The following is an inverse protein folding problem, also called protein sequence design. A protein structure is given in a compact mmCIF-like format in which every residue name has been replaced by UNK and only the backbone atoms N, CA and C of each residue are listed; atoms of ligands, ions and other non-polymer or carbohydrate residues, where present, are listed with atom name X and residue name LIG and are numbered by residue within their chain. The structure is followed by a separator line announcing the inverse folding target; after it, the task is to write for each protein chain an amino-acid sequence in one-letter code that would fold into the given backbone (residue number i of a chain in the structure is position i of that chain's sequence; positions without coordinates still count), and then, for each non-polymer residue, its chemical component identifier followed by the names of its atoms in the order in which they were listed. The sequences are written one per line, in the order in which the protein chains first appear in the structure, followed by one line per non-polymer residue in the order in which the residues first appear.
data_IF_126148762462
#
_entry.id   IF_126148762462
#
_cell.length_a   1.000
_cell.length_b   1.000
_cell.length_c   1.000
_cell.angle_alpha   90.00
_cell.angle_beta   90.00
_cell.angle_gamma   90.00
#
_symmetry.space_group_name_H-M   'P 1'
#
loop_
_entity.id
_entity.type
_entity.pdbx_description
1 polymer ?
#
# COMPACT_ATOMS: atom_id res chain seq x y z
N UNK A 1 45.94 -23.10 33.45
CA UNK A 1 44.16 -23.37 33.28
C UNK A 1 43.63 -24.71 33.76
N UNK A 2 44.87 -25.98 33.03
CA UNK A 2 44.55 -26.90 33.47
C UNK A 2 44.73 -27.54 34.62
N UNK A 3 45.74 -26.94 35.71
CA UNK A 3 45.81 -27.29 37.21
C UNK A 3 44.68 -26.37 38.13
N UNK A 4 43.39 -25.72 37.45
CA UNK A 4 42.68 -25.09 37.62
C UNK A 4 41.78 -26.09 37.80
N UNK A 5 41.70 -26.49 36.72
CA UNK A 5 39.86 -27.41 36.23
C UNK A 5 40.53 -29.18 37.13
N UNK A 6 41.86 -29.33 37.20
CA UNK A 6 42.21 -30.16 37.93
C UNK A 6 41.81 -30.65 39.65
N UNK A 7 41.94 -29.40 40.30
CA UNK A 7 41.95 -28.82 41.68
C UNK A 7 40.31 -28.76 41.70
N UNK A 8 39.46 -28.40 41.21
CA UNK A 8 38.16 -27.83 41.34
C UNK A 8 37.46 -29.36 41.14
N UNK A 9 37.96 -30.01 40.11
CA UNK A 9 37.37 -31.83 39.56
C UNK A 9 37.53 -32.57 40.74
N UNK A 10 39.40 -32.37 41.70
CA UNK A 10 39.73 -33.57 42.40
C UNK A 10 38.83 -32.42 44.06
N UNK A 11 38.26 -31.50 43.93
CA UNK A 11 37.70 -31.40 45.54
C UNK A 11 36.10 -31.59 45.39
N UNK A 12 35.23 -31.64 43.87
CA UNK A 12 34.58 -31.99 43.80
C UNK A 12 33.91 -33.79 43.95
N UNK A 13 34.95 -34.23 43.09
CA UNK A 13 35.05 -35.71 43.57
C UNK A 13 35.13 -36.16 45.12
N UNK A 14 36.10 -35.48 45.58
CA UNK A 14 36.33 -36.04 47.12
C UNK A 14 34.74 -35.57 47.82
N UNK A 15 34.27 -34.08 47.43
CA UNK A 15 32.93 -34.54 48.12
C UNK A 15 31.97 -34.95 48.13
N UNK A 16 31.58 -35.63 46.57
CA UNK A 16 30.87 -36.26 46.48
C UNK A 16 31.05 -37.74 47.01
N UNK A 17 32.07 -38.02 46.94
CA UNK A 17 32.23 -39.62 48.24
C UNK A 17 32.42 -39.57 48.96
N UNK A 18 31.38 -38.31 50.02
CA UNK A 18 31.14 -38.77 51.44
C UNK A 18 29.72 -39.18 51.29
N UNK A 19 29.60 -40.48 52.13
CA UNK A 19 28.05 -41.04 51.77
C UNK A 19 26.74 -39.82 52.33
N UNK A 20 27.07 -39.19 52.56
CA UNK A 20 25.71 -38.08 52.33
C UNK A 20 26.17 -37.27 50.86
N UNK A 21 27.04 -36.84 51.05
CA UNK A 21 26.91 -35.78 49.38
C UNK A 21 26.40 -36.71 48.49
N UNK A 22 27.20 -37.85 48.69
CA UNK A 22 26.54 -39.34 47.41
C UNK A 22 24.94 -39.29 47.18
N UNK A 23 24.14 -39.19 48.58
CA UNK A 23 22.87 -39.38 48.69
C UNK A 23 22.07 -38.42 48.51
N UNK A 24 23.05 -37.17 48.76
CA UNK A 24 22.05 -35.44 48.19
C UNK A 24 22.37 -35.46 46.51
N UNK A 25 23.48 -36.23 45.81
CA UNK A 25 23.60 -36.10 44.44
C UNK A 25 22.54 -37.41 43.90
N UNK A 26 22.42 -38.13 44.60
CA UNK A 26 21.56 -39.10 43.82
C UNK A 26 19.95 -38.52 44.05
N UNK A 27 19.79 -38.02 45.04
CA UNK A 27 18.12 -37.46 45.28
C UNK A 27 18.10 -36.24 43.93
N UNK A 28 18.87 -35.47 43.82
CA UNK A 28 19.33 -34.15 42.73
C UNK A 28 18.74 -34.72 41.39
N UNK A 29 19.64 -35.58 41.13
CA UNK A 29 19.86 -36.78 39.79
C UNK A 29 18.36 -37.05 39.55
N UNK A 30 17.46 -38.02 40.50
CA UNK A 30 16.27 -38.31 40.74
C UNK A 30 15.05 -37.36 40.17
N UNK A 31 15.83 -35.91 40.82
CA UNK A 31 14.70 -35.13 40.65
C UNK A 31 14.61 -34.41 39.06
N UNK A 32 16.03 -34.62 38.85
CA UNK A 32 16.02 -34.16 37.31
C UNK A 32 15.55 -35.14 36.62
N UNK A 33 15.83 -36.35 36.37
CA UNK A 33 15.53 -37.03 35.79
C UNK A 33 14.00 -37.34 36.20
N UNK A 34 13.10 -37.12 36.91
CA UNK A 34 11.59 -37.04 37.13
C UNK A 34 11.15 -35.70 36.62
N UNK A 35 12.03 -34.57 36.20
CA UNK A 35 11.38 -33.46 35.82
C UNK A 35 11.66 -33.33 34.60
N UNK A 36 12.40 -34.33 33.60
CA UNK A 36 12.52 -34.87 32.27
C UNK A 36 11.47 -35.42 31.84
N UNK A 37 11.03 -36.74 32.67
CA UNK A 37 10.25 -37.62 32.10
C UNK A 37 9.11 -36.63 31.92
N UNK A 38 8.85 -36.21 33.10
CA UNK A 38 7.09 -34.92 33.23
C UNK A 38 7.45 -34.19 31.86
N UNK A 39 8.18 -33.62 31.61
CA UNK A 39 8.48 -32.91 30.85
C UNK A 39 8.30 -33.61 29.24
N UNK A 40 9.00 -34.86 29.06
CA UNK A 40 8.42 -35.87 27.53
C UNK A 40 7.38 -36.42 27.78
N UNK A 41 6.41 -36.58 28.84
CA UNK A 41 5.10 -36.86 29.03
C UNK A 41 3.91 -35.56 28.55
N UNK A 42 4.24 -34.47 29.33
CA UNK A 42 3.50 -33.20 28.90
C UNK A 42 3.47 -33.49 27.77
N UNK A 43 4.54 -33.26 27.13
CA UNK A 43 4.85 -33.04 25.04
C UNK A 43 4.11 -34.24 24.73
N UNK A 44 4.57 -35.34 25.31
CA UNK A 44 3.76 -36.47 24.22
C UNK A 44 2.21 -36.37 24.63
N UNK A 45 1.57 -36.03 25.81
CA UNK A 45 0.45 -35.60 26.02
C UNK A 45 -0.28 -34.46 25.42
N UNK A 46 0.59 -33.79 24.98
CA UNK A 46 -0.06 -32.41 24.05
C UNK A 46 -0.19 -33.06 22.33
N UNK A 47 0.93 -33.49 22.00
CA UNK A 47 0.96 -34.13 20.78
C UNK A 47 -0.54 -35.04 20.61
N UNK A 48 -0.56 -36.13 22.01
CA UNK A 48 -1.86 -36.98 21.97
C UNK A 48 -3.11 -36.18 22.29
N UNK A 49 -3.05 -35.35 22.80
CA UNK A 49 -4.59 -34.10 22.12
C UNK A 49 -4.66 -33.54 21.58
N UNK A 50 -3.57 -33.49 20.54
CA UNK A 50 -4.07 -32.85 19.37
C UNK A 50 -4.53 -34.00 18.12
N UNK A 51 -4.03 -35.18 18.27
CA UNK A 51 -4.51 -35.78 17.26
C UNK A 51 -5.83 -36.84 17.58
N UNK A 52 -6.10 -36.26 19.08
CA UNK A 52 -7.77 -36.75 19.20
C UNK A 52 -8.73 -35.52 18.98
N UNK A 53 -8.49 -34.30 18.52
CA UNK A 53 -9.28 -33.48 18.67
C UNK A 53 -9.18 -33.41 16.61
N UNK A 54 -8.98 -34.15 15.96
CA UNK A 54 -9.11 -34.53 14.67
C UNK A 54 -9.65 -35.46 14.33
N UNK A 55 -11.45 -35.07 14.16
CA UNK A 55 -12.39 -35.69 13.86
C UNK A 55 -12.17 -36.68 12.47
N UNK A 56 -13.00 -36.82 12.45
CA UNK A 56 -13.08 -38.57 10.60
C UNK A 56 -13.25 -36.89 9.46
N UNK A 57 -13.39 -36.00 9.47
CA UNK A 57 -13.40 -34.24 8.54
C UNK A 57 -11.71 -34.28 8.50
N UNK A 58 -11.20 -34.29 9.42
CA UNK A 58 -9.79 -33.94 9.43
C UNK A 58 -8.96 -35.05 8.43
N UNK A 59 -9.04 -36.22 8.93
CA UNK A 59 -8.80 -37.50 8.17
C UNK A 59 -8.89 -37.54 7.08
N UNK A 60 -10.25 -37.15 6.77
CA UNK A 60 -10.37 -37.09 4.87
C UNK A 60 -9.99 -36.23 4.24
N UNK A 61 -9.55 -34.95 5.04
CA UNK A 61 -8.85 -33.91 4.67
C UNK A 61 -6.93 -34.16 4.54
N UNK A 62 -6.73 -34.81 5.99
CA UNK A 62 -5.24 -35.29 5.48
C UNK A 62 -5.17 -36.12 3.82
N UNK A 63 -5.82 -37.24 3.91
CA UNK A 63 -5.60 -38.02 2.88
C UNK A 63 -5.84 -37.11 1.50
N UNK A 64 -6.73 -36.02 1.79
CA UNK A 64 -7.38 -35.25 0.32
C UNK A 64 -5.46 -34.06 0.09
N UNK A 65 -5.20 -34.18 1.19
CA UNK A 65 -4.04 -32.63 1.23
C UNK A 65 -2.55 -33.79 0.69
N UNK A 66 -2.64 -34.85 0.72
CA UNK A 66 -1.29 -35.48 0.04
C UNK A 66 -1.35 -35.47 -1.43
N UNK A 67 -2.64 -35.49 -2.38
CA UNK A 67 -1.95 -35.39 -4.04
C UNK A 67 -2.59 -34.24 -4.19
N UNK A 68 -1.78 -34.22 -5.67
CA UNK A 68 -1.77 -32.54 -6.49
C UNK A 68 -3.14 -32.50 -6.92
N UNK A 69 -4.47 -33.15 -6.69
CA UNK A 69 -5.80 -33.00 -7.23
C UNK A 69 -6.41 -32.70 -6.35
N UNK A 70 -6.07 -32.43 -5.04
CA UNK A 70 -6.61 -31.49 -4.26
C UNK A 70 -7.26 -30.16 -4.64
N UNK A 71 -7.87 -29.42 -3.63
CA UNK A 71 -8.52 -28.03 -3.63
C UNK A 71 -7.75 -27.50 -2.93
N UNK A 72 -6.93 -26.77 -2.54
CA UNK A 72 -6.38 -25.64 -2.26
C UNK A 72 -6.82 -23.92 -1.91
N UNK A 73 -7.33 -23.88 -3.09
CA UNK A 73 -8.11 -22.27 -3.07
C UNK A 73 -9.94 -22.63 -3.09
N UNK A 74 -10.54 -22.24 -2.15
CA UNK A 74 -12.06 -22.21 -1.97
C UNK A 74 -12.60 -21.22 -2.71
N UNK A 75 -11.98 -19.44 -2.10
CA UNK A 75 -12.74 -18.40 -2.64
C UNK A 75 -12.14 -18.27 -4.09
N UNK A 76 -11.56 -18.29 -4.69
CA UNK A 76 -10.87 -18.28 -5.67
C UNK A 76 -11.89 -19.14 -7.03
N UNK A 77 -11.77 -20.24 -6.55
CA UNK A 77 -12.95 -21.50 -7.30
C UNK A 77 -13.95 -21.12 -7.18
N UNK A 78 -14.56 -20.33 -5.90
CA UNK A 78 -15.81 -19.97 -6.28
C UNK A 78 -16.11 -18.89 -6.77
N UNK A 79 -15.39 -17.46 -6.98
CA UNK A 79 -15.57 -16.84 -8.23
C UNK A 79 -15.58 -17.28 -9.12
N UNK A 80 -14.37 -18.33 -9.86
CA UNK A 80 -14.64 -19.13 -11.10
C UNK A 80 -16.30 -19.58 -11.48
N UNK A 81 -16.60 -20.39 -10.39
CA UNK A 81 -17.94 -20.76 -10.32
C UNK A 81 -18.80 -19.43 -10.62
N UNK A 82 -18.98 -18.80 -9.57
CA UNK A 82 -20.08 -17.37 -10.05
C UNK A 82 -19.78 -16.35 -11.30
N UNK A 83 -18.91 -16.72 -11.98
CA UNK A 83 -18.43 -15.58 -13.36
C UNK A 83 -18.04 -16.75 -14.28
N UNK A 84 -18.79 -18.11 -13.91
CA UNK A 84 -18.96 -19.16 -15.30
C UNK A 84 -20.14 -18.69 -16.46
N UNK A 85 -20.89 -17.82 -15.87
CA UNK A 85 -21.94 -17.41 -16.61
C UNK A 85 -22.10 -15.68 -16.85
N UNK A 86 -21.46 -15.15 -16.35
CA UNK A 86 -20.84 -13.59 -16.41
C UNK A 86 -20.22 -13.31 -17.97
N UNK A 87 -20.60 -12.32 -18.59
CA UNK A 87 -20.15 -11.66 -19.70
C UNK A 87 -20.10 -10.18 -19.53
N UNK A 88 -19.03 -9.78 -19.61
CA UNK A 88 -18.94 -8.04 -19.55
C UNK A 88 -19.54 -7.10 -20.09
N UNK A 89 -20.01 -7.38 -20.79
CA UNK A 89 -21.07 -6.69 -22.41
C UNK A 89 -22.52 -6.69 -21.98
N UNK A 90 -22.86 -7.64 -20.63
CA UNK A 90 -24.51 -7.58 -20.32
C UNK A 90 -24.50 -6.31 -19.28
N UNK A 91 -22.91 -5.62 -18.47
CA UNK A 91 -23.15 -4.54 -17.99
C UNK A 91 -22.99 -3.50 -19.09
N UNK A 92 -24.16 -2.57 -18.46
CA UNK A 92 -24.01 -1.03 -18.88
C UNK A 92 -22.98 -0.08 -18.12
N UNK A 93 -22.04 0.46 -18.82
CA UNK A 93 -21.58 1.30 -18.32
C UNK A 93 -21.76 2.55 -18.77
N UNK A 94 -21.97 3.65 -18.12
CA UNK A 94 -21.84 5.25 -18.33
C UNK A 94 -20.53 5.90 -18.45
N UNK A 95 -20.39 5.88 -19.57
CA UNK A 95 -18.79 6.10 -20.23
C UNK A 95 -19.44 7.55 -21.14
N UNK A 96 -20.16 8.31 -21.06
CA UNK A 96 -20.01 9.29 -21.79
C UNK A 96 -19.96 10.91 -20.56
N UNK A 97 -19.45 10.34 -19.56
CA UNK A 97 -18.87 12.08 -17.85
C UNK A 97 -17.40 12.06 -18.62
N UNK A 98 -17.70 13.32 -18.64
CA UNK A 98 -16.03 14.13 -18.86
C UNK A 98 -14.78 13.98 -17.00
N UNK A 99 -14.02 14.07 -17.18
CA UNK A 99 -12.95 14.47 -15.99
C UNK A 99 -13.37 15.38 -14.91
N UNK A 100 -13.63 16.17 -15.20
CA UNK A 100 -14.27 17.99 -14.59
C UNK A 100 -15.85 16.94 -14.17
N UNK A 101 -17.08 16.79 -15.05
CA UNK A 101 -17.90 16.19 -14.81
C UNK A 101 -17.79 14.87 -13.56
N UNK A 102 -16.50 14.02 -13.42
CA UNK A 102 -16.55 13.23 -12.70
C UNK A 102 -15.91 13.72 -11.64
N UNK A 103 -15.08 14.56 -11.66
CA UNK A 103 -14.49 15.28 -10.04
C UNK A 103 -15.99 15.72 -9.16
N UNK A 104 -16.68 16.71 -10.16
CA UNK A 104 -17.88 17.42 -9.11
C UNK A 104 -18.99 16.55 -8.88
N UNK A 105 -18.89 15.09 -9.55
CA UNK A 105 -20.54 14.43 -9.12
C UNK A 105 -19.92 13.43 -7.80
N UNK A 106 -18.55 13.22 -8.40
CA UNK A 106 -17.94 12.30 -7.21
C UNK A 106 -17.85 13.49 -5.91
N UNK A 107 -17.34 14.41 -5.91
CA UNK A 107 -17.87 15.78 -4.64
C UNK A 107 -19.16 15.55 -3.97
N UNK A 108 -20.33 15.65 -5.00
CA UNK A 108 -21.38 15.93 -4.88
C UNK A 108 -21.94 14.30 -4.33
N UNK A 109 -21.56 13.75 -4.87
CA UNK A 109 -21.89 12.18 -4.25
C UNK A 109 -21.67 12.22 -2.80
N UNK A 110 -20.09 12.15 -2.34
CA UNK A 110 -19.35 12.14 -1.01
C UNK A 110 -19.93 13.07 0.19
N UNK A 111 -21.04 14.23 -0.38
CA UNK A 111 -21.45 15.76 0.24
C UNK A 111 -22.57 15.04 0.70
N UNK A 112 -23.44 14.78 -0.12
CA UNK A 112 -24.87 14.67 0.15
C UNK A 112 -25.25 13.16 0.21
N UNK A 113 -24.64 12.20 0.05
CA UNK A 113 -25.02 11.07 0.33
C UNK A 113 -24.15 10.52 1.38
N UNK A 114 -22.62 10.59 1.80
CA UNK A 114 -21.82 9.90 2.08
C UNK A 114 -21.90 10.98 3.62
N UNK A 115 -22.09 12.61 3.55
CA UNK A 115 -21.96 13.54 4.77
C UNK A 115 -20.32 13.15 4.74
N UNK A 116 -19.96 13.54 3.79
CA UNK A 116 -17.99 13.49 3.78
C UNK A 116 -17.80 15.06 2.64
N UNK A 117 -17.18 15.70 2.86
CA UNK A 117 -16.91 17.22 2.49
C UNK A 117 -15.42 17.02 2.24
N UNK A 118 -15.61 17.47 0.82
CA UNK A 118 -13.76 17.97 0.09
C UNK A 118 -14.23 18.73 -0.24
N UNK A 119 -12.96 19.64 -0.32
CA UNK A 119 -12.38 20.57 -1.14
C UNK A 119 -12.34 20.27 -2.71
N UNK A 120 -12.87 20.88 -3.59
CA UNK A 120 -12.81 20.64 -5.48
C UNK A 120 -11.07 20.08 -5.44
N UNK A 121 -10.27 21.01 -5.05
CA UNK A 121 -8.80 20.81 -5.03
C UNK A 121 -8.01 19.46 -4.63
N UNK A 122 -8.89 18.76 -3.45
CA UNK A 122 -8.71 17.94 -3.18
C UNK A 122 -9.35 16.55 -4.16
N UNK A 123 -10.19 16.68 -4.23
CA UNK A 123 -10.83 15.78 -5.19
C UNK A 123 -10.28 15.70 -6.93
N UNK A 124 -9.86 17.08 -7.24
CA UNK A 124 -9.33 16.95 -8.79
C UNK A 124 -7.37 16.44 -8.43
N UNK A 125 -7.00 16.39 -7.37
CA UNK A 125 -5.39 16.03 -7.06
C UNK A 125 -6.06 14.78 -6.70
N UNK A 126 -7.12 14.32 -6.09
CA UNK A 126 -6.90 12.80 -6.07
C UNK A 126 -7.29 12.15 -7.11
N UNK A 127 -8.23 12.37 -8.28
CA UNK A 127 -8.67 12.03 -9.25
C UNK A 127 -7.25 11.80 -10.09
N UNK A 128 -6.93 13.09 -10.49
CA UNK A 128 -5.69 13.04 -11.03
C UNK A 128 -4.32 12.55 -11.17
N UNK A 129 -4.37 12.07 -9.67
CA UNK A 129 -3.66 11.35 -9.04
C UNK A 129 -3.68 10.01 -9.46
N UNK A 130 -5.06 9.19 -9.89
CA UNK A 130 -5.43 8.15 -10.16
C UNK A 130 -4.93 7.75 -11.89
N UNK A 131 -4.90 9.24 -12.17
CA UNK A 131 -4.73 8.72 -13.94
C UNK A 131 -3.09 8.74 -13.87
N UNK A 132 -2.19 9.16 -13.26
CA UNK A 132 -0.82 9.13 -13.05
C UNK A 132 -0.02 7.73 -12.77
N UNK A 133 -0.52 7.12 -11.18
CA UNK A 133 -0.13 6.44 -10.87
C UNK A 133 -1.47 5.54 -10.01
N UNK A 134 -0.90 4.05 -10.52
CA UNK A 134 -1.86 3.24 -9.63
C UNK A 134 -1.66 3.20 -7.86
N UNK A 135 -0.69 3.63 -7.68
CA UNK A 135 -0.40 3.97 -6.36
C UNK A 135 -0.45 5.17 -5.85
N UNK A 136 -1.74 5.47 -4.88
CA UNK A 136 -2.20 6.81 -3.95
C UNK A 136 -1.44 6.61 -2.33
N UNK A 137 -0.76 7.64 -2.28
CA UNK A 137 -0.67 7.81 -0.50
C UNK A 137 -1.20 9.25 -0.02
N UNK A 138 -2.55 8.98 1.03
CA UNK A 138 -3.11 9.74 1.52
C UNK A 138 -2.71 10.00 2.76
N UNK A 139 -1.90 11.33 2.80
CA UNK A 139 -1.11 11.33 4.39
C UNK A 139 -2.22 12.52 5.31
N UNK A 140 -1.89 13.15 6.31
CA UNK A 140 -2.29 14.07 7.19
C UNK A 140 -2.81 13.34 8.35
N UNK A 141 -3.34 14.26 9.39
CA UNK A 141 -3.77 14.31 10.87
C UNK A 141 -4.92 12.98 10.92
N UNK A 142 -4.83 12.27 11.86
CA UNK A 142 -6.17 11.60 12.01
C UNK A 142 -7.34 12.08 12.10
N UNK A 143 -8.61 11.45 11.37
CA UNK A 143 -9.71 12.05 11.32
C UNK A 143 -9.85 13.14 10.01
N UNK A 144 -9.15 13.46 9.51
CA UNK A 144 -9.62 14.20 7.87
C UNK A 144 -9.80 13.79 6.96
N UNK A 145 -10.33 11.94 6.86
CA UNK A 145 -11.37 11.49 6.14
C UNK A 145 -10.71 10.83 5.21
N UNK A 146 -9.17 11.03 5.12
CA UNK A 146 -8.04 9.93 4.44
C UNK A 146 -8.82 8.74 3.79
N UNK A 147 -9.60 8.01 4.78
CA UNK A 147 -9.28 6.08 4.36
C UNK A 147 -10.99 6.86 3.73
N UNK A 148 -12.33 7.57 4.40
CA UNK A 148 -13.17 7.64 3.97
C UNK A 148 -13.26 8.28 2.38
N UNK A 149 -12.72 8.67 1.91
CA UNK A 149 -12.21 9.40 0.27
C UNK A 149 -11.86 8.25 -0.77
N UNK A 150 -11.44 7.58 0.14
CA UNK A 150 -11.30 6.31 -1.00
C UNK A 150 -12.14 5.48 -0.93
N UNK A 151 -13.07 5.17 0.08
CA UNK A 151 -14.07 4.29 0.19
C UNK A 151 -15.41 4.60 -0.42
N UNK A 152 -15.14 6.48 -0.39
CA UNK A 152 -16.46 6.92 -0.82
C UNK A 152 -16.04 6.67 -2.50
N UNK A 153 -14.93 6.88 -3.01
CA UNK A 153 -14.91 6.66 -4.92
C UNK A 153 -15.49 5.00 -4.88
N UNK A 154 -15.19 4.49 -4.08
CA UNK A 154 -15.67 2.94 -4.16
C UNK A 154 -17.22 2.77 -4.59
N UNK A 155 -17.98 3.69 -3.39
CA UNK A 155 -19.29 3.72 -3.78
C UNK A 155 -19.84 4.38 -4.84
N UNK A 156 -19.17 5.26 -5.07
CA UNK A 156 -19.71 6.36 -6.17
C UNK A 156 -19.33 5.76 -7.71
N UNK A 157 -18.12 4.66 -7.80
CA UNK A 157 -18.07 3.82 -8.79
C UNK A 157 -19.18 2.44 -8.49
N UNK A 158 -20.12 2.40 -7.88
CA UNK A 158 -20.97 1.22 -7.60
C UNK A 158 -19.54 0.13 -7.74
N UNK A 159 -18.52 -0.14 -6.87
CA UNK A 159 -17.78 -1.03 -6.83
C UNK A 159 -17.21 -1.09 -5.44
N UNK A 160 -18.03 -1.78 -4.29
CA UNK A 160 -16.90 -1.00 -2.83
C UNK A 160 -15.25 -1.84 -2.93
N UNK A 161 -14.88 -0.61 -2.64
CA UNK A 161 -13.78 -0.87 -2.01
C UNK A 161 -13.27 -1.80 -1.25
N UNK A 162 -12.33 -2.53 -1.17
CA UNK A 162 -11.46 -3.28 -0.40
C UNK A 162 -10.91 -2.58 0.56
N UNK A 163 -10.98 -2.74 1.97
CA UNK A 163 -10.57 -2.05 3.04
C UNK A 163 -9.27 -3.31 3.70
N UNK A 164 -8.03 -3.39 3.56
CA UNK A 164 -6.55 -3.88 4.04
C UNK A 164 -6.13 -3.38 4.66
N UNK A 165 -6.42 -3.53 5.99
CA UNK A 165 -5.79 -3.03 7.45
C UNK A 165 -4.81 -3.39 7.26
N UNK A 166 -3.22 -2.72 7.83
CA UNK A 166 -2.02 -2.71 7.37
C UNK A 166 -1.39 -3.20 8.81
N UNK A 167 -0.96 -4.87 9.15
CA UNK A 167 -0.58 -4.72 10.76
C UNK A 167 0.73 -4.51 10.92
N UNK A 168 1.28 -3.94 11.95
CA UNK A 168 2.81 -3.58 12.56
C UNK A 168 4.01 -5.00 11.97
N UNK A 169 3.41 -6.04 12.01
CA UNK A 169 4.15 -7.42 12.01
C UNK A 169 4.25 -7.49 10.40
N UNK A 170 3.68 -7.21 9.56
CA UNK A 170 3.86 -7.33 8.04
C UNK A 170 5.57 -6.73 7.15
N UNK A 171 5.85 -7.71 6.52
CA UNK A 171 7.32 -7.60 6.43
C UNK A 171 7.36 -8.59 4.89
N UNK A 172 6.12 -9.45 4.20
CA UNK A 172 5.89 -9.96 3.34
C UNK A 172 5.08 -9.80 2.17
N UNK A 173 4.95 -9.96 1.18
CA UNK A 173 3.90 -9.76 0.13
C UNK A 173 2.43 -10.75 0.81
N UNK A 174 3.31 -12.03 1.67
CA UNK A 174 2.00 -12.82 2.16
C UNK A 174 1.15 -12.42 2.94
N UNK A 175 1.43 -11.46 3.97
CA UNK A 175 0.41 -10.96 4.56
C UNK A 175 -0.33 -10.09 4.27
N UNK A 176 -0.20 -9.91 2.62
CA UNK A 176 -1.35 -9.21 1.85
C UNK A 176 -2.12 -9.93 1.15
N UNK A 177 -1.76 -11.09 0.58
CA UNK A 177 -2.25 -12.00 -0.63
C UNK A 177 -2.48 -13.19 0.17
N UNK A 178 -2.26 -13.61 1.85
CA UNK A 178 -2.05 -14.59 1.88
C UNK A 178 -0.86 -16.13 1.73
N UNK A 179 -1.08 -17.27 1.82
CA UNK A 179 -0.06 -18.00 1.80
C UNK A 179 -0.30 -19.63 1.96
N UNK A 180 0.43 -20.46 1.58
CA UNK A 180 0.12 -21.63 1.43
C UNK A 180 0.55 -22.34 2.91
N UNK A 181 -0.50 -23.05 3.32
CA UNK A 181 -0.50 -23.48 4.68
C UNK A 181 -0.13 -25.30 4.29
N UNK A 182 1.24 -25.50 4.52
CA UNK A 182 1.59 -26.70 4.89
C UNK A 182 0.87 -27.99 5.44
N UNK A 183 0.17 -27.64 6.06
CA UNK A 183 -0.10 -28.40 7.72
C UNK A 183 -1.67 -28.73 7.01
N UNK A 184 -2.53 -27.99 6.57
CA UNK A 184 -3.46 -27.87 5.71
C UNK A 184 -3.74 -28.36 4.39
N UNK A 185 -2.58 -28.08 3.66
CA UNK A 185 -2.84 -28.01 2.42
C UNK A 185 -3.84 -27.24 1.38
N UNK A 186 -4.08 -26.32 2.06
CA UNK A 186 -5.20 -25.05 1.66
C UNK A 186 -4.25 -23.76 1.73
N UNK A 187 -4.38 -22.84 0.79
CA UNK A 187 -4.28 -21.59 0.61
C UNK A 187 -4.73 -20.54 1.65
N UNK A 188 -4.44 -19.78 2.49
CA UNK A 188 -5.35 -18.86 3.61
C UNK A 188 -5.37 -17.78 2.42
N UNK A 189 -6.56 -17.52 2.11
CA UNK A 189 -6.65 -16.32 0.88
C UNK A 189 -7.57 -15.30 1.63
N UNK A 190 -6.84 -14.29 1.25
CA UNK A 190 -6.86 -12.78 1.80
C UNK A 190 -8.39 -12.50 0.73
N UNK A 191 -8.87 -11.23 1.38
CA UNK A 191 -9.93 -10.62 0.85
C UNK A 191 -9.40 -9.54 -0.55
N UNK A 192 -7.94 -9.08 -0.20
CA UNK A 192 -7.33 -8.28 -1.43
C UNK A 192 -7.10 -9.31 -2.74
N UNK A 193 -6.42 -10.94 -2.30
CA UNK A 193 -6.41 -11.38 -3.45
C UNK A 193 -7.63 -12.27 -4.12
N UNK A 194 -8.71 -12.04 -3.40
CA UNK A 194 -10.11 -12.43 -4.03
C UNK A 194 -10.10 -11.34 -5.19
N UNK A 195 -10.73 -9.70 -4.41
CA UNK A 195 -10.40 -8.84 -5.53
C UNK A 195 -9.43 -8.48 -6.61
N UNK A 196 -8.08 -9.04 -6.70
CA UNK A 196 -7.47 -8.99 -7.35
C UNK A 196 -8.18 -9.94 -7.91
N UNK A 197 -8.12 -11.10 -7.44
CA UNK A 197 -9.11 -12.00 -9.07
C UNK A 197 -9.99 -11.84 -9.58
N UNK A 198 -11.03 -11.38 -8.66
CA UNK A 198 -12.36 -10.87 -9.20
C UNK A 198 -12.05 -9.37 -10.11
N UNK A 199 -11.56 -8.84 -9.96
CA UNK A 199 -11.04 -7.49 -10.77
C UNK A 199 -10.31 -8.31 -12.35
N UNK A 200 -10.01 -9.42 -12.33
CA UNK A 200 -9.14 -9.93 -13.58
C UNK A 200 -10.90 -10.52 -15.04
N UNK A 201 -12.03 -10.75 -14.32
CA UNK A 201 -13.03 -10.82 -15.10
C UNK A 201 -14.10 -9.41 -15.42
N UNK A 202 -13.63 -8.41 -14.44
CA UNK A 202 -15.00 -7.24 -14.67
C UNK A 202 -13.56 -6.20 -15.10
N UNK A 203 -14.19 -5.28 -16.20
CA UNK A 203 -14.03 -4.13 -16.69
C UNK A 203 -14.51 -3.09 -15.65
N UNK A 204 -14.63 -3.26 -14.32
CA UNK A 204 -15.25 -2.04 -13.20
C UNK A 204 -13.90 -1.82 -12.70
N UNK A 205 -13.73 -0.34 -12.45
CA UNK A 205 -12.32 0.05 -11.61
C UNK A 205 -12.48 -0.36 -10.14
N UNK A 206 -11.83 -0.95 -9.32
CA UNK A 206 -11.38 -1.47 -8.40
C UNK A 206 -10.47 -0.28 -7.44
N UNK A 207 -10.80 -0.60 -5.87
CA UNK A 207 -9.96 0.42 -5.40
C UNK A 207 -9.91 -0.34 -4.09
N UNK A 208 -8.19 -0.77 -3.89
CA UNK A 208 -7.72 -1.23 -2.45
C UNK A 208 -7.29 -0.33 -1.82
N UNK A 209 -7.93 0.16 -0.40
CA UNK A 209 -7.69 0.65 0.31
C UNK A 209 -6.62 0.03 1.32
N UNK A 210 -5.69 0.19 1.47
CA UNK A 210 -4.40 -0.38 2.36
C UNK A 210 -4.26 1.00 3.79
N UNK A 211 -5.10 0.74 5.02
CA UNK A 211 -5.20 1.32 5.80
C UNK A 211 -3.56 1.46 6.91
N UNK A 212 -3.77 2.57 7.12
CA UNK A 212 -2.28 2.94 8.02
C UNK A 212 -1.29 2.37 7.19
N UNK A 213 -0.54 2.38 6.05
CA UNK A 213 0.70 1.80 5.12
C UNK A 213 2.13 2.30 5.86
N UNK A 214 1.93 2.69 6.56
CA UNK A 214 3.36 3.47 7.68
C UNK A 214 3.27 2.78 9.48
N UNK A 215 2.04 1.96 9.34
CA UNK A 215 2.58 1.16 10.88
C UNK A 215 3.14 -0.09 10.90
N UNK A 216 3.59 -0.28 9.29
CA UNK A 216 4.67 -1.28 9.03
C UNK A 216 5.59 -0.07 7.46
N UNK A 217 7.01 -1.03 7.36
CA UNK A 217 7.69 -0.54 6.34
C UNK A 217 6.99 -1.27 5.03
N UNK A 218 6.05 0.00 4.48
CA UNK A 218 5.50 -0.30 3.29
C UNK A 218 6.57 -0.74 1.81
N UNK A 219 7.77 -0.16 1.92
CA UNK A 219 8.94 -0.80 1.36
C UNK A 219 8.49 -2.48 1.01
N UNK A 220 8.71 -2.68 2.30
CA UNK A 220 8.73 -4.63 2.68
C UNK A 220 7.45 -5.48 1.77
N UNK A 221 6.20 -5.47 2.58
CA UNK A 221 5.44 -5.71 2.33
C UNK A 221 4.87 -5.90 0.77
N UNK A 222 4.96 -4.44 0.42
CA UNK A 222 4.48 -3.75 -1.03
C UNK A 222 5.53 -3.58 -1.82
N UNK A 223 6.80 -4.18 -1.66
CA UNK A 223 8.38 -4.02 -2.57
C UNK A 223 8.40 -4.95 -3.58
N UNK A 224 7.18 -6.04 -3.77
CA UNK A 224 7.17 -6.45 -5.57
C UNK A 224 5.97 -6.06 -6.12
N UNK A 225 4.85 -5.24 -5.63
CA UNK A 225 3.87 -4.10 -6.14
C UNK A 225 4.45 -3.49 -6.93
N UNK A 226 5.13 -2.73 -6.02
CA UNK A 226 5.89 -1.51 -6.56
C UNK A 226 7.13 -1.68 -7.54
N UNK A 227 7.28 -2.61 -7.66
CA UNK A 227 8.53 -3.40 -8.69
C UNK A 227 7.28 -3.89 -10.11
N UNK A 228 6.36 -4.27 -9.77
CA UNK A 228 5.70 -4.35 -10.99
C UNK A 228 4.89 -3.42 -11.41
N UNK A 229 4.14 -2.37 -10.47
CA UNK A 229 3.54 -1.50 -11.46
C UNK A 229 4.20 -0.46 -12.14
N UNK A 230 5.68 -0.14 -11.91
CA UNK A 230 6.41 0.36 -12.76
C UNK A 230 7.19 -0.37 -14.31
N UNK A 231 6.51 -1.64 -14.23
CA UNK A 231 6.72 -2.12 -15.66
C UNK A 231 5.88 -1.52 -16.79
N UNK A 232 6.41 -1.28 -18.03
CA UNK A 232 5.33 -0.38 -18.82
C UNK A 232 4.53 -0.99 -19.58
N UNK A 233 4.72 -2.84 -19.68
CA UNK A 233 4.00 -3.63 -20.11
C UNK A 233 3.75 -3.76 -19.21
N UNK A 234 2.26 -4.35 -19.30
CA UNK A 234 1.23 -4.65 -17.84
C UNK A 234 0.65 -5.94 -18.49
N UNK A 235 1.03 -6.23 -19.17
CA UNK A 235 1.18 -8.19 -20.03
C UNK A 235 1.95 -8.75 -19.20
N UNK A 236 2.99 -7.66 -18.84
CA UNK A 236 4.16 -8.94 -17.91
C UNK A 236 4.10 -8.46 -16.10
N UNK A 237 3.39 -7.68 -15.79
CA UNK A 237 2.81 -7.69 -14.60
C UNK A 237 2.31 -8.95 -13.88
N UNK A 238 3.27 -10.02 -13.24
CA UNK A 238 2.51 -11.12 -12.63
C UNK A 238 2.51 -11.17 -11.70
N UNK A 239 2.38 -11.95 -10.18
CA UNK A 239 2.91 -12.04 -9.03
C UNK A 239 2.50 -13.47 -8.61
N UNK A 240 3.86 -13.96 -7.61
CA UNK A 240 3.80 -15.06 -7.28
C UNK A 240 3.07 -15.89 -6.55
N UNK A 241 1.71 -16.63 -6.31
CA UNK A 241 1.15 -17.12 -5.66
C UNK A 241 1.25 -18.31 -4.55
N UNK A 242 2.07 -19.18 -5.68
CA UNK A 242 2.25 -20.81 -5.33
C UNK A 242 3.51 -21.12 -6.43
N UNK A 243 4.08 -22.06 -5.82
CA UNK A 243 5.50 -22.65 -7.08
C UNK A 243 5.34 -23.68 -7.55
N UNK A 244 3.92 -24.58 -7.32
CA UNK A 244 3.34 -25.33 -7.99
C UNK A 244 2.47 -25.06 -8.49
N UNK A 245 1.85 -26.48 -9.58
CA UNK A 245 0.52 -26.53 -9.94
C UNK A 245 0.02 -27.49 -9.89
N UNK A 246 -1.57 -27.33 -9.50
CA UNK A 246 -2.48 -28.19 -8.91
C UNK A 246 -3.84 -28.19 -10.25
N UNK A 247 -4.13 -30.10 -10.17
CA UNK A 247 -5.47 -29.80 -11.58
C UNK A 247 -6.01 -28.75 -10.90
N UNK A 248 -6.79 -28.35 -9.85
CA UNK A 248 -7.89 -27.53 -9.57
C UNK A 248 -7.88 -26.65 -8.71
N UNK A 249 -6.54 -26.14 -9.59
CA UNK A 249 -6.30 -24.18 -8.95
C UNK A 249 -7.24 -23.47 -9.71
N UNK A 250 -7.64 -22.28 -9.61
CA UNK A 250 -8.28 -21.60 -9.80
C UNK A 250 -7.47 -20.77 -11.10
N UNK A 251 -8.70 -20.37 -12.08
CA UNK A 251 -8.34 -20.93 -14.23
C UNK A 251 -7.42 -19.32 -14.21
N UNK A 252 -7.48 -18.75 -13.71
CA UNK A 252 -6.70 -17.20 -13.76
C UNK A 252 -5.47 -17.31 -13.35
N UNK A 253 -5.32 -18.32 -12.29
CA UNK A 253 -3.49 -18.70 -11.64
C UNK A 253 -2.81 -19.52 -12.97
N UNK A 254 -2.12 -18.67 -13.51
CA UNK A 254 -0.82 -19.63 -14.45
C UNK A 254 0.16 -19.80 -14.08
N UNK A 255 0.47 -20.99 -13.97
CA UNK A 255 1.96 -21.19 -13.31
C UNK A 255 2.08 -21.01 -11.91
N UNK A 256 1.12 -20.85 -11.57
CA UNK A 256 1.27 -20.59 -9.89
C UNK A 256 1.42 -18.89 -9.69
N UNK A 257 1.15 -18.77 -11.09
CA UNK A 257 1.11 -16.80 -10.68
C UNK A 257 -0.34 -16.40 -11.15
N UNK A 258 -0.69 -15.34 -10.81
CA UNK A 258 -1.69 -14.28 -10.87
C UNK A 258 -1.55 -12.79 -11.58
N UNK A 259 -1.73 -12.47 -12.64
CA UNK A 259 -1.44 -11.07 -13.39
C UNK A 259 -2.55 -10.15 -12.46
N UNK A 260 -1.41 -9.13 -12.27
CA UNK A 260 -1.81 -8.35 -11.71
C UNK A 260 -2.67 -7.03 -12.30
N UNK A 261 -4.24 -6.72 -11.92
CA UNK A 261 -5.32 -6.54 -12.72
C UNK A 261 -5.02 -5.10 -13.32
N UNK A 262 -5.19 -4.66 -14.34
CA UNK A 262 -4.71 -2.82 -14.94
C UNK A 262 -5.89 -1.98 -14.52
N UNK A 263 -7.02 -2.85 -13.92
CA UNK A 263 -7.89 -1.44 -13.78
C UNK A 263 -8.47 -1.82 -11.84
N UNK A 264 -7.54 -2.07 -11.39
CA UNK A 264 -7.06 -2.15 -9.60
C UNK A 264 -6.01 -0.64 -9.70
N UNK A 265 -6.59 -0.07 -8.39
CA UNK A 265 -5.75 0.92 -7.85
C UNK A 265 -5.85 0.93 -6.35
N UNK A 266 -4.00 1.15 -5.67
CA UNK A 266 -4.01 0.99 -4.31
C UNK A 266 -3.91 2.57 -3.64
N UNK A 267 -4.93 2.38 -2.68
CA UNK A 267 -4.70 3.86 -1.80
C UNK A 267 -4.15 3.30 -0.55
N UNK A 268 -3.21 4.53 -0.06
CA UNK A 268 -2.59 3.88 1.12
C UNK A 268 -2.70 5.26 1.73
N UNK A 269 -3.41 5.19 3.56
CA UNK A 269 -3.63 5.91 4.54
C UNK A 269 -2.25 5.97 4.81
N UNK A 270 -2.29 6.98 5.50
CA UNK A 270 -0.38 7.55 5.91
C UNK A 270 -1.00 8.16 7.16
N UNK A 271 -0.86 8.02 8.52
CA UNK A 271 -0.86 9.17 9.60
C UNK A 271 0.64 9.64 9.68
N UNK A 272 0.72 10.91 10.10
CA UNK A 272 2.40 11.85 10.19
C UNK A 272 2.03 11.48 12.30
N UNK A 273 2.06 10.80 12.73
CA UNK A 273 2.14 10.25 14.56
C UNK A 273 3.51 9.53 14.22
N UNK A 274 4.14 10.16 15.57
CA UNK A 274 5.41 9.32 16.08
C UNK A 274 5.85 7.92 16.32
N UNK A 275 4.38 7.67 16.27
CA UNK A 275 4.64 5.97 16.39
C UNK A 275 4.41 5.19 14.89
N UNK A 276 4.89 5.97 13.86
CA UNK A 276 4.72 4.98 12.60
C UNK A 276 6.28 5.38 11.91
N UNK A 277 6.50 4.43 10.84
CA UNK A 277 7.56 4.66 10.01
C UNK A 277 7.55 5.79 9.02
N UNK A 278 8.36 6.57 8.48
CA UNK A 278 8.79 7.22 8.00
C UNK A 278 8.30 6.51 6.39
N UNK A 279 8.13 6.76 5.45
CA UNK A 279 7.32 6.12 4.10
C UNK A 279 9.35 6.76 2.86
N UNK A 280 9.57 5.59 2.78
CA UNK A 280 10.35 5.95 2.06
C UNK A 280 10.96 6.88 0.46
N UNK A 281 11.72 7.40 0.00
CA UNK A 281 11.60 8.26 -0.73
C UNK A 281 11.21 7.09 -2.23
N UNK A 282 11.84 5.78 -2.20
CA UNK A 282 11.46 4.57 -3.10
C UNK A 282 9.66 4.30 -3.08
N UNK A 283 9.18 4.90 -2.58
CA UNK A 283 7.80 4.59 -2.63
C UNK A 283 7.02 5.55 -2.94
N UNK A 284 7.53 6.99 -2.20
CA UNK A 284 7.24 8.47 -2.64
C UNK A 284 7.56 8.38 -4.51
N UNK A 285 8.63 8.12 -4.30
CA UNK A 285 8.85 8.44 -6.11
C UNK A 285 7.95 7.46 -7.27
N UNK A 286 7.35 6.93 -6.53
CA UNK A 286 6.49 5.71 -7.47
C UNK A 286 4.88 6.41 -7.10
N UNK A 287 4.45 6.72 -6.27
CA UNK A 287 3.19 7.09 -6.16
C UNK A 287 2.96 8.39 -5.78
N UNK A 288 1.82 8.70 -6.25
CA UNK A 288 1.43 9.81 -5.86
C UNK A 288 0.65 10.48 -4.49
N UNK A 289 0.93 11.77 -3.62
CA UNK A 289 0.53 12.07 -3.00
C UNK A 289 -0.26 13.13 -2.88
N UNK A 290 -1.62 12.50 -1.77
CA UNK A 290 -2.40 13.69 -1.64
C UNK A 290 -2.26 14.12 -0.16
N UNK A 291 -2.00 15.03 0.74
CA UNK A 291 -2.29 15.77 1.93
C UNK A 291 -3.49 15.95 1.96
N UNK A 292 -4.23 15.38 3.23
CA UNK A 292 -5.68 16.13 3.65
C UNK A 292 -5.15 16.36 5.11
N UNK A 293 -4.70 17.96 5.07
CA UNK A 293 -4.37 18.80 6.14
C UNK A 293 -5.58 19.50 6.97
N UNK A 294 -6.81 19.71 6.19
CA UNK A 294 -7.30 20.38 6.55
C UNK A 294 -8.72 19.95 6.32
N UNK A 295 -9.95 19.86 7.28
CA UNK A 295 -11.58 19.47 7.17
C UNK A 295 -12.00 20.46 6.47
N UNK A 296 -13.20 19.75 5.72
CA UNK A 296 -13.92 20.87 4.56
C UNK A 296 -14.69 21.23 5.55
N UNK A 297 -15.47 22.51 5.31
CA UNK A 297 -16.23 23.07 6.42
C UNK A 297 -17.90 22.26 5.71
N UNK A 298 -18.92 21.86 5.91
CA UNK A 298 -19.76 21.70 5.51
C UNK A 298 -20.45 22.18 3.78
N UNK A 299 -21.27 22.12 3.01
CA UNK A 299 -21.90 22.84 2.37
C UNK A 299 -22.69 21.59 1.83
N UNK A 300 -23.99 22.88 0.96
CA UNK A 300 -25.30 21.93 0.63
C UNK A 300 -24.51 21.27 -1.31
N UNK A 301 -24.96 19.78 -1.05
CA UNK A 301 -24.42 19.72 -2.25
C UNK A 301 -25.85 18.76 -2.97
N UNK A 302 -25.83 19.04 -4.41
CA UNK A 302 -26.84 18.79 -4.93
C UNK A 302 -26.96 17.06 -4.52
N UNK A 303 -28.10 16.50 -5.24
CA UNK A 303 -28.83 14.96 -4.55
C UNK A 303 -27.87 14.64 -6.35
N UNK A 304 -26.82 13.29 -6.02
CA UNK A 304 -25.76 13.17 -7.21
C UNK A 304 -25.96 11.54 -6.98
N UNK A 305 -26.15 10.75 -8.00
CA UNK A 305 -26.24 9.51 -8.13
C UNK A 305 -24.80 8.68 -8.32
N UNK A 306 -24.75 7.84 -8.17
CA UNK A 306 -23.14 6.98 -8.38
C UNK A 306 -23.81 6.76 -9.63
N UNK A 307 -21.87 6.76 -10.09
CA UNK A 307 -22.03 5.94 -11.67
C UNK A 307 -21.22 5.42 -11.56
N UNK A 308 -21.42 4.16 -12.87
CA UNK A 308 -21.28 2.99 -13.41
C UNK A 308 -19.91 3.35 -14.56
N UNK A 309 -18.86 3.79 -14.52
CA UNK A 309 -17.87 3.86 -15.64
C UNK A 309 -16.99 2.47 -15.90
N UNK A 310 -16.50 2.21 -17.21
CA UNK A 310 -15.84 0.85 -17.27
C UNK A 310 -14.26 1.48 -17.13
N UNK A 311 -13.35 1.07 -16.57
CA UNK A 311 -11.57 1.23 -16.71
C UNK A 311 -11.49 1.44 -17.92
N UNK A 312 -11.77 1.15 -18.80
CA UNK A 312 -11.45 1.77 -20.32
C UNK A 312 -11.71 2.95 -20.65
N UNK A 313 -12.83 3.22 -20.19
CA UNK A 313 -13.64 4.76 -20.52
C UNK A 313 -12.72 5.80 -19.59
N UNK A 314 -12.33 5.47 -18.16
CA UNK A 314 -11.70 6.25 -17.55
C UNK A 314 -10.19 6.56 -18.07
N UNK A 315 -9.66 4.99 -18.90
CA UNK A 315 -7.90 5.39 -19.13
C UNK A 315 -8.30 6.06 -20.60
N UNK A 316 -9.66 6.17 -21.63
CA UNK A 316 -9.54 6.89 -22.29
C UNK A 316 -9.98 8.69 -22.24
N UNK A 317 -10.33 9.10 -20.82
CA UNK A 317 -10.41 10.25 -20.72
C UNK A 317 -9.03 10.71 -19.91
N UNK A 318 -8.23 10.06 -19.34
CA UNK A 318 -7.03 10.40 -19.19
C UNK A 318 -6.23 10.54 -20.52
N UNK A 319 -5.93 9.68 -21.36
CA UNK A 319 -5.52 9.67 -22.58
C UNK A 319 -5.84 10.79 -23.53
N UNK A 320 -7.00 11.39 -23.68
CA UNK A 320 -7.63 12.17 -23.91
C UNK A 320 -7.65 14.14 -23.22
N UNK A 321 -7.26 13.68 -22.19
CA UNK A 321 -6.90 14.79 -21.06
C UNK A 321 -5.50 15.09 -21.55
N UNK A 322 -4.45 14.15 -22.05
CA UNK A 322 -2.85 14.29 -22.30
C UNK A 322 -2.90 14.73 -23.45
N UNK A 323 -4.06 14.34 -24.44
CA UNK A 323 -3.65 15.08 -26.17
C UNK A 323 -4.76 16.61 -25.95
N UNK A 324 -5.05 16.66 -25.30
CA UNK A 324 -6.13 17.63 -25.10
C UNK A 324 -5.60 19.26 -24.34
N UNK A 325 -4.49 18.74 -23.02
CA UNK A 325 -3.92 19.91 -22.73
C UNK A 325 -2.54 19.44 -22.81
N UNK A 326 -1.26 20.14 -22.80
CA UNK A 326 0.25 20.36 -22.43
C UNK A 326 0.37 21.19 -21.27
N UNK A 327 1.77 20.81 -20.85
CA UNK A 327 2.50 21.97 -19.81
C UNK A 327 3.24 23.04 -20.87
N UNK A 328 3.13 24.25 -20.69
CA UNK A 328 3.35 25.12 -21.31
C UNK A 328 4.79 25.54 -21.23
N UNK A 329 5.51 26.04 -22.46
CA UNK A 329 6.58 25.68 -22.32
C UNK A 329 7.24 27.26 -21.68
N UNK A 330 6.52 28.11 -21.59
CA UNK A 330 6.87 28.75 -20.50
C UNK A 330 6.89 28.55 -19.05
N UNK A 331 6.08 27.16 -18.75
CA UNK A 331 6.00 26.59 -17.31
C UNK A 331 7.06 25.79 -17.37
N UNK A 332 7.97 24.94 -18.16
CA UNK A 332 8.66 24.14 -18.38
C UNK A 332 10.18 24.89 -17.99
N UNK A 333 10.39 25.98 -18.82
CA UNK A 333 11.74 27.15 -18.55
C UNK A 333 11.57 27.41 -17.42
N UNK A 334 10.43 27.89 -17.03
CA UNK A 334 10.48 28.15 -15.12
C UNK A 334 10.93 26.67 -14.37
N UNK A 335 10.28 25.99 -14.08
CA UNK A 335 10.81 24.15 -13.47
C UNK A 335 12.19 24.39 -14.03
N UNK A 336 12.88 24.20 -15.30
CA UNK A 336 14.28 23.82 -15.49
C UNK A 336 15.13 25.04 -15.24
N UNK A 337 14.58 26.34 -14.70
CA UNK A 337 15.76 27.48 -14.01
C UNK A 337 15.53 27.09 -12.20
N UNK A 338 14.44 26.24 -12.01
CA UNK A 338 14.26 26.09 -10.21
C UNK A 338 14.75 25.05 -10.40
N UNK A 339 15.13 24.04 -11.18
CA UNK A 339 15.63 23.04 -10.84
C UNK A 339 16.87 22.79 -10.96
N UNK A 340 17.92 23.99 -11.66
CA UNK A 340 19.02 24.12 -11.82
C UNK A 340 19.24 24.91 -10.35
N UNK A 341 18.31 25.88 -9.69
CA UNK A 341 18.81 26.48 -8.87
C UNK A 341 18.68 25.53 -7.64
N UNK A 342 18.03 24.37 -7.29
CA UNK A 342 18.26 23.58 -6.52
C UNK A 342 19.00 22.80 -6.31
N UNK A 343 20.14 22.47 -7.52
CA UNK A 343 20.63 21.47 -7.91
C UNK A 343 22.06 22.19 -7.35
N UNK A 344 22.49 23.77 -7.61
CA UNK A 344 23.47 24.74 -6.88
C UNK A 344 23.30 24.99 -5.75
N UNK A 345 22.12 25.08 -5.29
CA UNK A 345 22.22 25.40 -3.69
C UNK A 345 21.83 24.76 -2.66
N UNK A 346 21.11 23.37 -3.17
CA UNK A 346 20.43 22.20 -2.23
C UNK A 346 21.02 21.47 -2.64
N UNK A 347 21.80 20.53 -3.61
CA UNK A 347 22.17 19.47 -4.22
C UNK A 347 20.95 18.34 -4.69
N UNK A 348 20.04 19.07 -4.86
CA UNK A 348 18.43 18.57 -4.92
C UNK A 348 18.30 18.68 -6.66
N UNK A 349 17.90 17.26 -7.20
CA UNK A 349 17.14 17.39 -8.51
C UNK A 349 15.88 17.05 -8.91
N UNK A 350 15.34 17.42 -9.87
CA UNK A 350 14.03 16.59 -10.30
C UNK A 350 13.88 15.47 -10.34
N UNK A 351 14.92 14.76 -11.25
CA UNK A 351 15.48 13.81 -11.93
C UNK A 351 13.97 13.74 -13.15
N UNK A 352 14.23 12.88 -13.75
CA UNK A 352 13.47 11.90 -15.40
C UNK A 352 12.20 11.70 -15.01
N UNK A 353 12.01 10.69 -13.79
CA UNK A 353 10.55 10.49 -13.23
C UNK A 353 9.80 11.72 -12.70
N UNK A 354 10.19 12.38 -11.94
CA UNK A 354 9.43 13.89 -11.63
C UNK A 354 8.61 14.30 -12.78
N UNK A 355 9.70 14.69 -13.61
CA UNK A 355 9.53 15.76 -14.94
C UNK A 355 8.41 14.75 -15.74
N UNK A 356 8.56 13.28 -15.71
CA UNK A 356 7.50 12.87 -16.51
C UNK A 356 6.64 12.69 -15.87
N UNK A 357 6.24 12.15 -14.32
CA UNK A 357 4.95 12.42 -13.63
C UNK A 357 4.46 14.10 -13.64
N UNK A 358 5.06 15.24 -13.64
CA UNK A 358 4.70 16.57 -13.94
C UNK A 358 4.00 16.56 -15.36
N UNK A 359 4.64 15.96 -16.14
CA UNK A 359 4.02 15.86 -18.06
C UNK A 359 2.72 15.26 -18.19
N UNK A 360 2.28 14.27 -17.34
CA UNK A 360 1.68 13.47 -16.80
C UNK A 360 0.12 14.23 -16.07
N UNK A 361 0.75 14.22 -14.94
CA UNK A 361 -0.06 15.04 -13.67
C UNK A 361 -0.78 16.41 -14.48
N UNK A 362 -0.17 17.34 -14.91
CA UNK A 362 -0.41 18.81 -15.05
C UNK A 362 -1.72 18.46 -16.11
N UNK A 363 -1.43 17.98 -17.19
CA UNK A 363 -3.14 17.53 -18.36
C UNK A 363 -4.45 17.43 -17.17
N UNK A 364 -4.08 16.31 -16.95
CA UNK A 364 -5.31 15.46 -16.00
C UNK A 364 -5.66 15.82 -15.36
N UNK A 365 -4.73 17.04 -14.46
CA UNK A 365 -5.45 18.00 -13.57
C UNK A 365 -5.79 19.39 -13.99
N UNK A 366 -5.56 19.64 -15.39
CA UNK A 366 -6.45 20.91 -16.09
C UNK A 366 -7.59 20.13 -16.35
N UNK A 367 -7.78 19.14 -16.75
CA UNK A 367 -9.05 18.31 -17.11
C UNK A 367 -9.88 18.03 -16.11
N UNK A 368 -9.39 17.95 -15.04
CA UNK A 368 -10.24 17.98 -13.99
C UNK A 368 -11.16 19.20 -13.48
N UNK A 369 -10.15 20.28 -14.31
CA UNK A 369 -11.32 21.78 -13.88
C UNK A 369 -10.24 22.30 -13.17
N UNK A 370 -9.10 21.92 -13.14
CA UNK A 370 -8.13 22.94 -12.32
C UNK A 370 -7.28 23.81 -13.39
N UNK A 371 -6.19 24.33 -12.77
CA UNK A 371 -5.27 24.70 -13.39
C UNK A 371 -3.77 24.17 -13.30
N UNK A 372 -3.09 24.76 -14.77
CA UNK A 372 -1.12 24.43 -14.93
C UNK A 372 -0.72 24.77 -13.23
N UNK A 373 -0.61 26.45 -12.90
CA UNK A 373 0.30 26.57 -11.82
C UNK A 373 -0.16 26.02 -10.65
N UNK A 374 -1.73 25.86 -10.36
CA UNK A 374 -1.78 24.46 -9.01
C UNK A 374 -1.46 23.23 -9.09
N UNK A 375 -1.20 22.96 -10.70
CA UNK A 375 -0.80 21.45 -10.71
C UNK A 375 0.50 21.29 -10.77
N UNK A 376 1.38 22.20 -11.04
CA UNK A 376 2.45 22.39 -10.52
C UNK A 376 2.98 22.46 -9.06
N UNK A 377 2.84 23.81 -8.85
CA UNK A 377 2.29 23.51 -7.36
C UNK A 377 2.53 22.17 -6.25
N UNK A 378 1.41 21.64 -7.12
CA UNK A 378 1.21 20.45 -6.16
C UNK A 378 2.07 19.52 -5.91
N UNK A 379 2.61 19.18 -7.45
CA UNK A 379 4.36 18.42 -7.51
C UNK A 379 5.27 18.59 -7.24
N UNK A 380 5.96 20.10 -7.51
CA UNK A 380 6.58 20.78 -6.86
C UNK A 380 6.81 20.73 -4.83
N UNK A 381 5.67 21.27 -3.99
CA UNK A 381 5.55 20.60 -3.20
C UNK A 381 5.72 19.51 -2.57
N UNK A 382 4.72 18.61 -3.10
CA UNK A 382 4.93 17.09 -2.75
C UNK A 382 6.27 15.83 -3.10
N UNK A 383 6.66 16.20 -4.11
CA UNK A 383 7.76 15.67 -5.07
C UNK A 383 9.37 16.25 -4.82
N UNK A 384 9.03 17.64 -4.82
CA UNK A 384 10.67 17.78 -4.65
C UNK A 384 10.96 18.87 -3.83
N UNK A 385 10.47 19.48 -2.87
CA UNK A 385 10.55 20.54 -1.98
C UNK A 385 10.71 19.42 -0.78
N UNK A 386 9.78 18.84 -0.40
CA UNK A 386 9.96 17.24 0.51
C UNK A 386 10.94 16.54 0.90
N UNK A 387 11.70 16.72 -0.46
CA UNK A 387 13.16 16.48 -0.46
C UNK A 387 14.20 17.18 0.40
N UNK A 388 14.16 18.10 0.43
CA UNK A 388 14.49 19.46 1.69
C UNK A 388 14.86 18.72 3.27
N UNK A 389 13.82 17.85 3.40
CA UNK A 389 13.48 16.90 4.68
C UNK A 389 14.15 16.30 5.20
N UNK A 390 15.16 15.74 4.41
CA UNK A 390 16.05 14.71 4.76
C UNK A 390 17.25 15.48 4.43
N UNK A 391 17.91 16.11 4.56
CA UNK A 391 18.75 17.26 4.45
C UNK A 391 19.24 18.14 5.57
N UNK A 392 19.99 18.65 6.12
CA UNK A 392 20.82 19.73 7.31
C UNK A 392 19.79 20.20 7.35
N UNK A 393 18.85 20.53 8.71
CA UNK A 393 18.66 21.46 8.97
C UNK A 393 18.34 22.79 9.13
N UNK A 394 19.61 22.93 9.95
CA UNK A 394 20.21 24.16 9.85
C UNK A 394 20.85 24.92 8.17
N UNK A 395 21.37 24.02 7.48
CA UNK A 395 21.75 24.49 6.03
C UNK A 395 20.49 25.01 5.58
N UNK A 396 19.18 24.04 5.07
CA UNK A 396 18.33 24.17 4.81
C UNK A 396 17.97 25.52 4.93
N UNK A 397 17.53 25.94 6.21
CA UNK A 397 16.83 27.19 7.11
C UNK A 397 17.65 28.57 6.32
N UNK A 398 18.89 28.22 6.40
CA UNK A 398 19.77 29.43 5.94
C UNK A 398 19.43 29.72 4.44
N UNK A 399 19.08 28.92 3.55
CA UNK A 399 19.41 29.25 2.26
C UNK A 399 17.32 29.53 1.93
N UNK A 400 16.40 29.25 2.95
CA UNK A 400 15.22 29.51 2.62
C UNK A 400 14.96 30.74 2.02
N UNK A 401 15.27 31.59 2.26
CA UNK A 401 14.44 33.20 1.69
C UNK A 401 15.26 32.92 0.55
N UNK A 402 16.49 32.60 -0.14
CA UNK A 402 16.84 32.28 -1.50
C UNK A 402 15.98 31.76 -2.08
N UNK A 403 15.23 30.88 -1.75
CA UNK A 403 14.47 29.85 -2.25
C UNK A 403 13.08 30.75 -2.23
N UNK A 404 12.67 31.04 -1.65
CA UNK A 404 11.21 31.67 -1.47
C UNK A 404 11.25 32.94 -2.61
N UNK A 405 12.37 33.70 -2.25
CA UNK A 405 12.32 34.75 -3.62
C UNK A 405 12.79 34.49 -4.80
N UNK A 406 13.28 32.63 -4.77
CA UNK A 406 13.43 32.19 -6.18
C UNK A 406 11.96 31.91 -6.72
N UNK A 407 11.32 31.12 -6.13
CA UNK A 407 10.27 30.82 -6.67
C UNK A 407 9.25 32.35 -6.86
N UNK A 408 9.19 32.71 -6.25
CA UNK A 408 8.42 34.36 -6.61
C UNK A 408 9.03 35.35 -7.81
N UNK A 409 10.21 35.05 -8.17
CA UNK A 409 10.52 35.66 -9.10
C UNK A 409 10.10 34.61 -10.52
N UNK A 410 10.63 33.49 -10.23
CA UNK A 410 9.48 32.50 -11.43
C UNK A 410 8.07 32.73 -11.62
N UNK A 411 7.75 32.47 -10.85
CA UNK A 411 6.24 32.17 -11.23
C UNK A 411 5.00 33.22 -10.49
N UNK A 412 6.04 34.67 -9.54
CA UNK A 412 4.90 35.69 -9.54
C UNK A 412 4.57 35.75 -8.06
N UNK A 413 4.33 36.84 -7.88
CA UNK A 413 4.24 37.50 -6.40
C UNK A 413 2.37 36.80 -5.83
N UNK A 414 2.75 35.99 -5.06
CA UNK A 414 1.53 35.27 -4.01
C UNK A 414 1.47 34.27 -5.38
N UNK A 415 2.08 33.28 -5.91
CA UNK A 415 2.31 31.91 -6.44
C UNK A 415 2.59 31.31 -5.74
N UNK A 416 2.45 29.76 -6.15
CA UNK A 416 2.69 28.39 -5.51
C UNK A 416 2.19 28.45 -4.52
N UNK A 417 0.93 28.74 -3.91
CA UNK A 417 0.47 28.61 -2.23
C UNK A 417 0.94 27.74 -0.96
N UNK A 418 1.04 26.08 -1.67
CA UNK A 418 0.80 24.99 -1.72
C UNK A 418 2.60 25.19 -1.10
N UNK A 419 3.39 25.46 -2.16
CA UNK A 419 4.92 25.37 -2.22
C UNK A 419 5.16 26.14 -0.69
N UNK A 420 5.24 27.07 -1.16
CA UNK A 420 5.16 28.49 0.32
C UNK A 420 4.71 28.32 1.19
N UNK A 421 3.78 27.51 2.11
CA UNK A 421 3.21 27.30 3.25
C UNK A 421 3.86 26.24 3.31
N UNK A 422 4.33 24.94 2.93
CA UNK A 422 5.33 24.23 2.87
C UNK A 422 6.46 24.55 3.72
N UNK A 423 7.13 25.16 2.57
CA UNK A 423 8.96 25.49 3.05
C UNK A 423 8.75 26.98 4.29
N UNK A 424 7.16 27.35 4.37
CA UNK A 424 7.39 28.15 5.60
C UNK A 424 7.37 27.25 6.73
N UNK A 425 6.92 26.56 6.94
CA UNK A 425 6.56 25.52 7.79
C UNK A 425 8.00 24.74 8.36
N UNK A 426 8.97 24.03 6.93
CA UNK A 426 10.04 23.71 7.05
C UNK A 426 10.93 24.65 7.98
N UNK A 427 10.99 25.88 7.03
CA UNK A 427 11.55 26.99 7.78
C UNK A 427 11.78 26.98 9.11
N UNK A 428 10.32 26.88 10.02
CA UNK A 428 9.96 27.27 11.73
C UNK A 428 10.46 25.59 12.07
N UNK A 429 10.40 24.74 11.63
CA UNK A 429 11.38 23.88 12.01
C UNK A 429 10.40 22.66 12.62
N UNK A 430 8.83 22.74 12.70
CA UNK A 430 8.13 22.19 12.97
C UNK A 430 7.93 21.01 11.92
#
# INVERSE_FOLDING_TARGET
MSDYFVNIFNSFWSFVSTRQALGLFIIVLLLLVSFLVANVLIALHIVRNESEIEGPADEAAKKRGRSKNGVRFNMLNRIDAEFKSYDPSDVKYDDSISLDQFCEQFRNYAAGQLHLYYRPEDIRRFVAGLGVSKLIILQGMSGTGKTSLAYALGQFLQNDSVVVPVQPMWKERSDMIGYFNEFTKRFNETNMLRKMYEAGYCKNIYITILDEVNISRIEYYFAEFLSLLELPDEDKRYLDVVSDVWRNDPKMLKNGQIKLPSNMWFVGTANNDDSTFAISDKVYDRAMILNLETKCEPFDAPETDPVLISHMHFVKLIDDAKAAYTMSAASEKKIMKLDSFLIERFHISFGNRIMKQMHEYVPIYMACGGTEDEAIDDILCKKVFRKLESQNPTYVRNLMDDLLKRIEELFGEGSMPQSRAYLARLKQGS
#
